data_IF_743915143233
#
_entry.id   IF_743915143233
#
_cell.length_a   1.000
_cell.length_b   1.000
_cell.length_c   1.000
_cell.angle_alpha   90.00
_cell.angle_beta   90.00
_cell.angle_gamma   90.00
#
_symmetry.space_group_name_H-M   'P 1'
#
loop_
_entity.id
_entity.type
_entity.pdbx_description
1 polymer ?
#
# COMPACT_ATOMS: atom_id res chain seq x y z
N UNK A 1 15.55 12.12 -25.56
CA UNK A 1 14.80 10.99 -26.02
C UNK A 1 14.85 9.56 -25.52
N UNK A 2 15.85 9.12 -25.06
CA UNK A 2 15.76 7.40 -24.44
C UNK A 2 14.50 7.30 -23.64
N UNK A 3 14.38 8.55 -22.57
CA UNK A 3 13.38 8.05 -21.50
C UNK A 3 11.75 7.60 -22.53
N UNK A 4 11.10 8.40 -23.12
CA UNK A 4 10.39 8.57 -24.33
C UNK A 4 9.93 7.42 -24.71
N UNK A 5 11.13 6.49 -25.12
CA UNK A 5 11.37 4.98 -26.13
C UNK A 5 10.88 4.15 -24.79
N UNK A 6 11.48 4.10 -23.55
CA UNK A 6 10.95 3.34 -22.67
C UNK A 6 9.89 3.54 -21.95
N UNK A 7 8.94 4.76 -22.27
CA UNK A 7 7.64 4.54 -21.33
C UNK A 7 6.79 4.23 -22.66
N UNK A 8 6.92 3.88 -23.95
CA UNK A 8 6.18 4.02 -25.12
C UNK A 8 6.14 2.42 -25.50
N UNK A 9 7.47 1.80 -25.00
CA UNK A 9 7.89 0.20 -24.66
C UNK A 9 6.90 -0.47 -23.82
N UNK A 10 7.19 0.24 -22.52
CA UNK A 10 5.75 -0.22 -21.56
C UNK A 10 4.36 0.14 -21.89
N UNK A 11 4.11 1.08 -21.90
CA UNK A 11 2.70 0.76 -22.63
C UNK A 11 2.30 -0.12 -23.15
N UNK A 12 2.79 -0.01 -24.88
CA UNK A 12 2.91 -1.10 -25.50
C UNK A 12 2.77 -2.59 -24.90
N UNK A 13 3.87 -2.94 -24.28
CA UNK A 13 3.61 -4.17 -23.66
C UNK A 13 2.19 -4.31 -22.49
N UNK A 14 2.27 -3.04 -21.72
CA UNK A 14 1.37 -3.22 -21.09
C UNK A 14 -0.40 -4.08 -22.02
N UNK A 15 -0.77 -2.71 -22.76
CA UNK A 15 -1.65 -3.14 -23.35
C UNK A 15 -1.31 -4.47 -24.32
N UNK A 16 -0.32 -4.90 -25.00
CA UNK A 16 -0.46 -6.47 -25.23
C UNK A 16 -0.60 -7.22 -24.61
N UNK A 17 -0.27 -7.70 -23.26
CA UNK A 17 -0.76 -8.47 -21.87
C UNK A 17 -2.03 -8.61 -21.94
N UNK A 18 -2.55 -7.27 -21.61
CA UNK A 18 -4.09 -7.01 -21.13
C UNK A 18 -5.24 -7.62 -22.45
N UNK A 19 -4.71 -7.49 -23.62
CA UNK A 19 -5.38 -8.20 -24.69
C UNK A 19 -5.00 -9.76 -24.64
N UNK A 20 -4.01 -10.40 -24.58
CA UNK A 20 -3.55 -11.83 -24.04
C UNK A 20 -4.28 -12.40 -23.03
N UNK A 21 -4.71 -11.31 -22.01
CA UNK A 21 -4.98 -11.84 -20.70
C UNK A 21 -6.88 -11.97 -20.86
N UNK A 22 -7.17 -10.91 -21.62
CA UNK A 22 -8.91 -11.25 -22.17
C UNK A 22 -8.86 -11.84 -23.18
N UNK A 23 -8.41 -12.82 -23.79
CA UNK A 23 -8.53 -13.64 -24.97
C UNK A 23 -8.33 -14.98 -24.31
N UNK A 24 -7.40 -15.33 -23.30
CA UNK A 24 -7.08 -16.36 -22.51
C UNK A 24 -7.81 -16.76 -21.44
N UNK A 25 -8.60 -15.58 -20.69
CA UNK A 25 -9.29 -15.69 -19.33
C UNK A 25 -10.83 -15.75 -19.84
N UNK A 26 -11.29 -14.97 -20.67
CA UNK A 26 -12.56 -14.65 -20.88
C UNK A 26 -13.36 -13.82 -19.54
N UNK A 27 -12.79 -13.47 -18.97
CA UNK A 27 -12.89 -12.76 -18.06
C UNK A 27 -13.42 -11.05 -17.72
N UNK A 28 -14.54 -10.82 -17.30
CA UNK A 28 -14.88 -9.40 -17.54
C UNK A 28 -14.05 -8.91 -16.37
N UNK A 29 -12.38 -8.52 -16.50
CA UNK A 29 -11.65 -7.60 -15.50
C UNK A 29 -11.52 -6.51 -16.61
N UNK A 30 -11.73 -4.98 -15.46
CA UNK A 30 -11.78 -4.18 -16.34
C UNK A 30 -9.91 -3.52 -16.27
N UNK A 31 -9.49 -2.55 -17.54
CA UNK A 31 -8.18 -2.65 -18.02
C UNK A 31 -7.78 -1.74 -16.78
N UNK A 32 -8.16 -1.13 -15.98
CA UNK A 32 -7.37 -0.37 -14.53
C UNK A 32 -7.57 -1.59 -13.57
N UNK A 33 -8.17 -2.72 -13.13
CA UNK A 33 -7.95 -3.60 -12.17
C UNK A 33 -7.01 -4.19 -13.13
N UNK A 34 -6.67 -4.57 -13.75
CA UNK A 34 -5.97 -5.50 -14.20
C UNK A 34 -4.34 -4.78 -14.47
N UNK A 35 -3.98 -3.53 -14.61
CA UNK A 35 -3.29 -2.67 -14.56
C UNK A 35 -2.50 -2.63 -12.73
N UNK A 36 -3.87 -2.49 -11.87
CA UNK A 36 -3.42 -2.58 -10.52
C UNK A 36 -2.54 -4.09 -10.21
N UNK A 37 -3.45 -5.23 -10.55
CA UNK A 37 -3.15 -6.76 -9.81
C UNK A 37 -1.53 -6.60 -10.77
N UNK A 38 -1.23 -6.14 -12.17
CA UNK A 38 0.32 -6.17 -12.18
C UNK A 38 1.00 -5.68 -11.84
N UNK A 39 1.03 -4.28 -11.16
CA UNK A 39 1.47 -3.75 -10.68
C UNK A 39 1.89 -3.90 -9.19
N UNK A 40 0.46 -4.27 -8.52
CA UNK A 40 0.80 -5.67 -7.07
C UNK A 40 1.68 -6.51 -7.34
N UNK A 41 1.32 -7.63 -8.10
CA UNK A 41 2.52 -8.65 -8.15
C UNK A 41 4.00 -8.17 -8.71
N UNK A 42 4.56 -7.48 -9.59
CA UNK A 42 5.68 -7.04 -9.73
C UNK A 42 5.79 -5.69 -7.97
N UNK A 43 5.56 -5.29 -7.68
CA UNK A 43 5.99 -4.99 -6.56
C UNK A 43 6.07 -5.88 -5.19
N UNK A 44 5.12 -7.11 -5.12
CA UNK A 44 5.13 -8.15 -3.71
C UNK A 44 6.36 -8.44 -4.12
N UNK A 45 6.94 -8.93 -5.51
CA UNK A 45 7.71 -9.48 -5.73
C UNK A 45 10.12 -8.85 -5.72
N UNK A 46 9.38 -7.80 -5.24
CA UNK A 46 10.35 -6.53 -5.16
C UNK A 46 11.07 -7.01 -3.89
N UNK A 47 12.18 -7.22 -4.08
CA UNK A 47 13.30 -7.41 -2.62
C UNK A 47 12.67 -6.38 -2.03
N UNK A 48 12.47 -6.42 -0.63
CA UNK A 48 12.70 -5.23 0.77
C UNK A 48 13.56 -4.31 0.42
N UNK A 49 13.62 -3.07 0.10
CA UNK A 49 14.40 -1.97 -0.39
C UNK A 49 15.12 -2.10 0.96
N UNK A 50 16.56 -2.18 0.86
CA UNK A 50 17.10 -1.89 2.10
C UNK A 50 16.94 -0.45 2.77
N UNK A 51 16.37 -0.59 3.96
CA UNK A 51 15.94 0.70 4.47
C UNK A 51 17.38 1.52 4.64
N UNK A 52 17.06 2.62 3.73
CA UNK A 52 17.64 4.32 3.29
C UNK A 52 18.66 4.37 5.11
N UNK A 53 19.97 4.09 4.92
CA UNK A 53 20.71 4.24 6.08
C UNK A 53 20.50 6.13 6.63
N UNK A 54 19.76 6.70 6.96
CA UNK A 54 19.44 7.87 7.41
C UNK A 54 17.73 8.34 7.89
N UNK A 55 18.09 7.85 9.22
CA UNK A 55 17.28 8.66 10.79
C UNK A 55 17.57 7.90 11.33
N UNK A 56 18.49 8.72 12.54
CA UNK A 56 18.10 8.36 13.58
C UNK A 56 16.60 8.37 14.24
N UNK A 57 16.20 7.19 14.70
CA UNK A 57 15.15 7.52 16.05
C UNK A 57 15.08 8.76 16.98
N UNK A 58 14.48 9.47 17.19
CA UNK A 58 14.33 10.47 18.04
C UNK A 58 13.69 9.68 19.13
N UNK A 59 14.50 9.34 20.14
CA UNK A 59 14.11 9.10 21.69
C UNK A 59 13.28 9.97 22.23
N UNK A 60 12.09 10.02 22.23
CA UNK A 60 11.21 11.36 22.48
C UNK A 60 10.58 10.46 23.34
N UNK A 61 11.02 10.10 25.09
CA UNK A 61 10.11 9.94 25.90
C UNK A 61 9.80 11.27 26.52
N UNK A 62 8.47 11.74 26.34
CA UNK A 62 7.85 12.41 27.34
C UNK A 62 6.27 12.80 26.83
N UNK A 63 5.51 11.91 27.58
CA UNK A 63 4.15 12.63 28.00
C UNK A 63 3.70 11.74 29.38
N UNK A 64 3.76 12.35 30.31
CA UNK A 64 2.89 12.19 31.88
C UNK A 64 1.60 12.01 31.93
N UNK A 65 0.80 11.56 32.28
CA UNK A 65 -0.45 11.34 32.83
C UNK A 65 -1.93 11.98 32.14
N UNK A 66 -2.03 10.87 31.76
CA UNK A 66 -3.28 11.07 31.73
C UNK A 66 -4.47 9.75 31.85
N UNK A 67 -4.88 9.16 32.86
CA UNK A 67 -5.64 7.40 33.02
C UNK A 67 -7.03 7.64 31.88
N UNK A 68 -6.57 6.53 31.00
CA UNK A 68 -7.68 6.39 30.65
C UNK A 68 -7.52 5.05 30.31
N UNK A 69 -7.97 3.66 30.53
CA UNK A 69 -8.03 2.46 29.87
C UNK A 69 -8.77 2.69 28.45
N UNK A 70 -8.23 2.59 27.64
CA UNK A 70 -8.53 2.15 26.20
C UNK A 70 -7.36 0.75 25.72
N UNK A 71 -8.21 0.27 25.67
CA UNK A 71 -7.62 -1.58 25.59
C UNK A 71 -6.17 -0.76 24.39
N UNK A 72 -5.07 -1.06 24.81
CA UNK A 72 -3.33 -0.98 23.75
C UNK A 72 -3.97 -2.35 23.08
N UNK A 73 -4.99 -2.20 22.17
CA UNK A 73 -4.92 -3.53 21.60
C UNK A 73 -3.77 -3.95 20.69
N UNK A 74 -3.30 -5.02 20.36
CA UNK A 74 -2.44 -4.94 19.81
C UNK A 74 -3.19 -4.81 18.46
N UNK A 75 -2.73 -4.87 17.65
CA UNK A 75 -2.82 -4.43 15.92
C UNK A 75 -3.64 -6.15 15.76
N UNK A 76 -5.09 -6.03 15.24
CA UNK A 76 -5.13 -6.91 14.57
C UNK A 76 -4.23 -8.10 13.85
N UNK A 77 -3.32 -7.65 13.03
CA UNK A 77 -2.52 -8.28 12.24
C UNK A 77 -0.61 -8.17 12.80
N UNK A 78 -0.12 -9.03 12.98
CA UNK A 78 1.52 -8.89 13.44
C UNK A 78 2.55 -8.33 12.97
N UNK A 79 3.35 -7.77 13.41
CA UNK A 79 4.33 -7.17 13.23
C UNK A 79 4.96 -7.46 11.78
N UNK A 80 5.05 -8.47 11.12
CA UNK A 80 5.80 -8.61 10.07
C UNK A 80 5.26 -8.79 8.95
N UNK A 81 3.99 -9.11 9.14
CA UNK A 81 2.67 -8.99 7.64
C UNK A 81 2.51 -7.50 7.78
N UNK A 82 2.67 -6.35 8.46
CA UNK A 82 2.25 -4.71 8.19
C UNK A 82 3.40 -4.53 8.32
N UNK A 83 4.61 -4.75 7.95
CA UNK A 83 5.84 -4.39 7.42
C UNK A 83 6.34 -4.90 6.34
N UNK A 84 5.73 -5.77 6.04
CA UNK A 84 6.66 -6.88 4.81
C UNK A 84 5.93 -6.12 3.69
N UNK A 85 5.10 -5.21 3.17
CA UNK A 85 4.50 -4.80 2.24
C UNK A 85 4.33 -3.19 2.23
N UNK A 86 5.00 -2.64 3.15
CA UNK A 86 4.49 -1.46 3.29
C UNK A 86 4.32 -0.42 1.93
N UNK A 87 3.57 0.23 1.47
CA UNK A 87 3.50 0.76 0.52
C UNK A 87 3.11 0.48 -1.08
N UNK A 88 3.09 -0.92 -0.79
CA UNK A 88 2.83 -2.10 -2.36
C UNK A 88 1.27 -2.24 -1.95
N UNK A 89 0.34 -1.43 -1.49
CA UNK A 89 -0.98 -2.08 -1.04
C UNK A 89 -1.54 -0.82 -1.86
N UNK A 90 -2.74 -0.85 -2.50
CA UNK A 90 -3.92 -0.11 -3.27
C UNK A 90 -4.70 0.82 -2.89
N UNK A 91 -4.81 2.03 -2.05
CA UNK A 91 -5.97 2.42 -1.25
C UNK A 91 -7.28 2.24 -1.77
N UNK A 92 -7.62 1.47 -0.87
CA UNK A 92 -9.25 1.01 -1.24
C UNK A 92 -10.11 2.27 -0.86
N UNK A 93 -10.93 3.14 -1.54
CA UNK A 93 -11.74 4.28 -1.19
C UNK A 93 -12.89 3.60 -0.83
N UNK A 94 -13.65 4.30 0.52
CA UNK A 94 -14.84 3.73 0.94
C UNK A 94 -15.41 4.84 1.24
N UNK A 95 -16.88 4.22 1.36
CA UNK A 95 -18.15 5.67 1.68
C UNK A 95 -17.98 5.65 3.27
N UNK A 96 -17.46 4.75 3.98
CA UNK A 96 -17.25 5.39 5.54
C UNK A 96 -16.00 5.71 5.88
N UNK A 97 -16.30 7.07 6.19
CA UNK A 97 -14.62 7.94 6.85
C UNK A 97 -14.37 6.80 8.54
N UNK A 98 -13.46 7.18 8.18
CA UNK A 98 -13.03 5.95 9.25
C UNK A 98 -11.30 6.00 10.06
N UNK A 99 -10.79 5.97 10.58
CA UNK A 99 -9.34 5.95 11.45
C UNK A 99 -8.98 4.06 10.95
N UNK A 100 -8.12 4.52 10.32
CA UNK A 100 -6.95 3.15 10.32
C UNK A 100 -6.75 2.43 11.60
N UNK A 101 -7.03 0.74 12.55
CA UNK A 101 -6.30 0.95 13.42
C UNK A 101 -4.77 1.59 13.73
N UNK A 102 -3.93 1.69 12.93
CA UNK A 102 -2.68 2.24 13.23
C UNK A 102 -2.64 4.00 13.15
N UNK A 103 -3.74 4.62 12.90
CA UNK A 103 -3.66 6.12 13.25
C UNK A 103 -4.89 6.01 14.69
N UNK A 104 -5.82 5.26 14.50
CA UNK A 104 -6.46 4.93 15.95
C UNK A 104 -5.42 4.69 17.51
N UNK A 105 -4.46 4.06 16.87
CA UNK A 105 -3.42 3.54 18.45
C UNK A 105 -2.53 4.98 18.69
N UNK A 106 -1.96 5.78 17.29
CA UNK A 106 -1.26 6.57 17.16
C UNK A 106 -1.59 8.34 17.67
N UNK A 107 -3.36 7.95 17.99
CA UNK A 107 -4.03 9.37 18.35
C UNK A 107 -3.95 10.41 17.15
N UNK A 108 -3.42 10.10 16.08
CA UNK A 108 -3.20 10.73 14.40
C UNK A 108 -4.01 11.28 13.72
N UNK A 109 -4.93 12.38 13.41
CA UNK A 109 -5.72 13.27 13.05
C UNK A 109 -6.51 12.72 12.17
N UNK A 110 -5.66 11.91 11.14
CA UNK A 110 -6.57 11.52 9.55
C UNK A 110 -7.90 10.35 9.52
N UNK A 111 -8.76 10.90 9.30
CA UNK A 111 -10.04 10.13 8.93
C UNK A 111 -9.95 10.25 7.65
N UNK A 112 -9.13 9.20 6.89
CA UNK A 112 -9.53 9.29 5.04
C UNK A 112 -10.75 8.73 4.54
N UNK A 113 -11.53 8.45 3.09
CA UNK A 113 -12.15 8.13 2.70
C UNK A 113 -11.73 6.78 2.07
N UNK A 114 -10.42 6.49 2.54
CA UNK A 114 -9.65 5.22 2.09
C UNK A 114 -9.29 4.37 2.68
N UNK A 115 -8.77 3.02 2.49
CA UNK A 115 -8.70 2.10 3.27
C UNK A 115 -7.22 1.77 2.75
N UNK A 116 -5.98 1.33 3.63
CA UNK A 116 -4.84 0.53 3.19
C UNK A 116 -5.06 -0.47 3.46
#
# INVERSE_FOLDING_TARGET
MVGQAFFAMLEMAYVNSYIAYVEVRREKMSSLEYKRCITKGLLTKSKPQPKRKGRPKSNGDEQTFCAKKRRKGNLSVSNDVRLENRGCHWPTFVSNRGRCEFCALKNIQSKPYSKC
#
